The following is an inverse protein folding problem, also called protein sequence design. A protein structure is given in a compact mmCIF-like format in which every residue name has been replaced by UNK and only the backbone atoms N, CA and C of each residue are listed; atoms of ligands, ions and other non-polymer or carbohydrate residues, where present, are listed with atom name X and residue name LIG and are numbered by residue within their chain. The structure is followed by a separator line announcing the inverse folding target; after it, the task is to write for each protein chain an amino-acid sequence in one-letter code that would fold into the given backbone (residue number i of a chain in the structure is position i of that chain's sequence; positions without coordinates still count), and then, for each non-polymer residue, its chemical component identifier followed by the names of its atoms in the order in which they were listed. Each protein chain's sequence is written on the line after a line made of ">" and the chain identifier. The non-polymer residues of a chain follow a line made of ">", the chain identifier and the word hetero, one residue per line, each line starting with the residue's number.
data_IF_602293121987
#
_entry.id   IF_602293121987
#
_cell.length_a   1.000
_cell.length_b   1.000
_cell.length_c   1.000
_cell.angle_alpha   90.00
_cell.angle_beta   90.00
_cell.angle_gamma   90.00
#
_symmetry.space_group_name_H-M   'P 1'
#
loop_
_entity.id
_entity.type
_entity.pdbx_description
1 polymer ?
#
# COMPACT_ATOMS: atom_id res chain seq x y z
N UNK A 1 -19.54 17.44 3.86
CA UNK A 1 -21.35 17.72 4.60
C UNK A 1 -21.54 18.41 5.73
N UNK A 2 -22.24 18.80 5.38
CA UNK A 2 -22.34 20.07 6.61
C UNK A 2 -22.94 19.51 7.96
N UNK A 3 -22.59 19.78 9.27
CA UNK A 3 -23.04 19.23 10.50
C UNK A 3 -24.59 19.16 10.64
N UNK A 4 -24.91 20.80 10.53
CA UNK A 4 -25.86 21.18 10.44
C UNK A 4 -27.15 20.30 9.18
N UNK A 5 -26.36 19.61 7.91
CA UNK A 5 -27.78 18.88 7.37
C UNK A 5 -28.28 17.54 7.95
N UNK A 6 -26.81 17.05 8.54
CA UNK A 6 -27.34 15.53 9.31
C UNK A 6 -28.14 15.89 10.63
N UNK A 7 -27.94 17.22 11.96
CA UNK A 7 -28.88 17.41 12.25
C UNK A 7 -30.29 17.72 11.71
N UNK A 8 -30.13 18.24 10.53
CA UNK A 8 -31.85 18.54 10.12
C UNK A 8 -32.17 17.19 9.77
N UNK A 9 -31.57 15.81 8.96
CA UNK A 9 -31.62 15.17 8.69
C UNK A 9 -32.33 14.22 10.16
N UNK A 10 -31.80 14.21 11.25
CA UNK A 10 -32.21 13.37 12.72
C UNK A 10 -33.46 13.97 13.47
N UNK A 11 -34.21 15.48 12.81
CA UNK A 11 -35.16 16.42 13.31
C UNK A 11 -36.40 16.38 12.64
N UNK A 12 -35.89 16.04 11.90
CA UNK A 12 -37.34 15.78 10.87
C UNK A 12 -37.45 14.61 10.45
N UNK A 13 -38.68 14.02 11.08
CA UNK A 13 -39.64 13.04 10.57
C UNK A 13 -38.73 12.46 9.48
N UNK A 14 -38.25 11.10 9.85
CA UNK A 14 -37.47 10.20 9.28
C UNK A 14 -38.86 9.62 8.21
N UNK A 15 -39.16 9.35 7.44
CA UNK A 15 -39.49 8.60 6.44
C UNK A 15 -38.80 7.15 6.78
N UNK A 16 -39.80 6.09 7.06
CA UNK A 16 -39.40 4.94 7.46
C UNK A 16 -38.94 4.11 6.28
N UNK A 17 -38.97 4.43 5.19
CA UNK A 17 -38.61 4.28 3.87
C UNK A 17 -37.42 4.77 3.55
N UNK A 18 -36.97 5.50 3.88
CA UNK A 18 -35.34 6.60 3.89
C UNK A 18 -34.62 5.89 4.19
N UNK A 19 -33.74 4.76 3.30
CA UNK A 19 -32.46 3.94 3.96
C UNK A 19 -31.21 4.94 4.06
N UNK A 20 -30.72 5.57 5.01
CA UNK A 20 -29.66 6.63 5.25
C UNK A 20 -27.92 5.28 4.59
N UNK A 21 -27.68 6.81 3.45
CA UNK A 21 -26.72 5.82 2.95
C UNK A 21 -25.56 4.94 4.22
N UNK A 22 -25.06 3.83 3.54
CA UNK A 22 -24.15 3.22 4.62
C UNK A 22 -23.17 4.56 5.02
N UNK A 23 -22.63 4.47 6.27
CA UNK A 23 -21.92 5.40 6.94
C UNK A 23 -20.18 4.84 6.53
N UNK A 24 -20.19 3.71 5.73
CA UNK A 24 -18.70 2.91 5.27
C UNK A 24 -18.53 3.77 3.81
N UNK A 25 -19.64 3.68 3.02
CA UNK A 25 -19.46 4.15 1.57
C UNK A 25 -19.50 5.95 2.20
N UNK A 26 -19.98 6.59 2.44
CA UNK A 26 -19.55 7.65 3.08
C UNK A 26 -17.98 8.02 3.36
N UNK A 27 -17.63 7.26 4.49
CA UNK A 27 -16.70 7.61 4.58
C UNK A 27 -15.49 7.45 3.29
N UNK A 28 -15.42 6.22 2.59
CA UNK A 28 -14.39 5.81 1.29
C UNK A 28 -14.62 7.06 0.88
N UNK A 29 -15.85 7.22 0.13
CA UNK A 29 -16.09 8.56 -1.03
C UNK A 29 -15.03 10.09 -0.33
N UNK A 30 -15.61 10.08 0.93
CA UNK A 30 -14.86 11.65 1.91
C UNK A 30 -13.32 11.16 1.64
N UNK A 31 -12.80 9.91 2.10
CA UNK A 31 -11.05 9.98 1.21
C UNK A 31 -10.95 9.74 0.33
N UNK A 32 -11.84 9.26 -0.48
CA UNK A 32 -11.36 9.56 -2.11
C UNK A 32 -11.00 11.45 -2.71
N UNK A 33 -12.00 12.02 -2.07
CA UNK A 33 -11.85 13.07 -2.31
C UNK A 33 -10.47 13.64 -1.68
N UNK A 34 -10.16 13.42 -0.43
CA UNK A 34 -9.02 13.92 -0.21
C UNK A 34 -7.67 13.01 -0.84
N UNK A 35 -8.28 12.35 -1.44
CA UNK A 35 -6.72 11.39 -2.17
C UNK A 35 -6.41 10.77 -0.89
N UNK A 36 -6.42 9.72 -0.09
CA UNK A 36 -7.24 8.68 0.68
C UNK A 36 -7.14 7.60 0.60
N UNK A 37 -6.18 6.96 0.61
CA UNK A 37 -6.53 5.26 0.40
C UNK A 37 -6.07 4.71 1.32
N UNK A 38 -6.85 3.49 1.62
CA UNK A 38 -6.63 2.41 2.85
C UNK A 38 -6.31 0.98 2.46
N UNK A 39 -4.85 0.46 2.70
CA UNK A 39 -4.78 -0.35 2.55
C UNK A 39 -4.69 -1.56 4.26
N UNK A 40 -5.65 -1.76 4.98
CA UNK A 40 -5.80 -2.09 5.89
C UNK A 40 -6.34 -3.72 6.10
N UNK A 41 -5.97 -4.53 5.65
CA UNK A 41 -6.00 -6.04 5.81
C UNK A 41 -4.94 -6.64 4.33
N UNK A 42 -5.64 -7.85 4.02
CA UNK A 42 -4.84 -8.59 3.12
C UNK A 42 -5.14 -8.40 2.00
N UNK A 43 -4.14 -8.35 1.10
CA UNK A 43 -4.07 -8.12 -0.36
C UNK A 43 -4.92 -8.55 -1.41
N UNK A 44 -5.38 -8.42 -1.76
CA UNK A 44 -6.47 -8.79 -2.50
C UNK A 44 -7.23 -8.41 -3.83
N UNK A 45 -7.65 -9.15 -5.03
CA UNK A 45 -8.33 -7.97 -6.13
C UNK A 45 -9.28 -6.82 -5.80
N UNK A 46 -9.74 -6.85 -4.30
CA UNK A 46 -10.55 -5.54 -3.88
C UNK A 46 -9.39 -4.47 -4.39
N UNK A 47 -8.38 -4.21 -4.12
CA UNK A 47 -7.13 -3.09 -4.00
C UNK A 47 -7.35 -2.79 -5.39
N UNK A 48 -7.74 -3.36 -6.00
CA UNK A 48 -7.13 -3.01 -7.97
C UNK A 48 -7.96 -2.03 -8.55
N UNK A 49 -8.85 -1.53 -7.36
CA UNK A 49 -9.61 -0.20 -7.90
C UNK A 49 -8.62 1.16 -7.55
N UNK A 50 -7.53 0.72 -6.78
CA UNK A 50 -6.68 1.97 -6.94
C UNK A 50 -5.91 2.28 -7.90
N UNK A 51 -5.75 1.59 -8.80
CA UNK A 51 -5.22 1.52 -10.34
C UNK A 51 -6.21 2.57 -11.13
N UNK A 52 -7.38 2.39 -10.87
CA UNK A 52 -8.19 3.32 -11.67
C UNK A 52 -8.26 4.43 -11.09
N UNK A 53 -8.57 4.85 -9.19
CA UNK A 53 -8.16 6.62 -8.80
C UNK A 53 -7.03 6.67 -9.14
N UNK A 54 -5.66 6.24 -9.11
CA UNK A 54 -4.53 6.62 -9.58
C UNK A 54 -3.99 7.49 -10.84
N UNK A 55 -4.85 6.61 -11.74
CA UNK A 55 -5.03 7.40 -13.04
C UNK A 55 -5.93 8.14 -13.10
N UNK A 56 -7.07 8.24 -12.58
CA UNK A 56 -8.02 9.40 -12.62
C UNK A 56 -7.52 10.93 -11.99
N UNK A 57 -6.51 10.73 -10.70
CA UNK A 57 -6.07 12.05 -10.34
C UNK A 57 -4.57 12.26 -11.02
N UNK A 58 -4.45 11.44 -12.00
CA UNK A 58 -2.94 11.28 -12.78
C UNK A 58 -3.87 12.51 -13.88
N UNK A 59 -5.02 12.18 -14.41
CA UNK A 59 -5.96 12.62 -15.45
C UNK A 59 -6.12 14.15 -15.21
N UNK A 60 -6.72 14.06 -13.98
CA UNK A 60 -6.85 15.63 -13.31
C UNK A 60 -6.01 16.34 -13.21
N UNK A 61 -4.64 16.30 -13.26
CA UNK A 61 -3.43 16.46 -12.43
C UNK A 61 -2.53 17.25 -13.76
N UNK A 62 -2.91 16.72 -14.99
CA UNK A 62 -2.06 16.41 -16.42
C UNK A 62 -1.48 18.21 -16.38
N UNK A 63 -2.38 18.71 -16.72
CA UNK A 63 -2.08 20.06 -16.78
C UNK A 63 -1.38 21.08 -15.89
N UNK A 64 -1.02 20.13 -14.67
CA UNK A 64 -0.48 20.67 -13.40
C UNK A 64 1.15 20.61 -13.37
N UNK A 65 2.13 21.29 -12.89
CA UNK A 65 3.53 21.10 -12.89
C UNK A 65 3.72 20.07 -11.22
N UNK A 66 4.63 19.63 -11.11
CA UNK A 66 4.64 17.99 -10.19
C UNK A 66 4.66 18.44 -8.79
N UNK A 67 5.08 19.91 -8.61
CA UNK A 67 5.13 20.32 -7.41
C UNK A 67 3.94 21.12 -7.11
N UNK A 68 3.29 21.42 -7.72
CA UNK A 68 1.59 21.61 -7.52
C UNK A 68 0.27 20.92 -7.61
N UNK A 69 0.91 19.09 -7.81
CA UNK A 69 -0.18 18.37 -7.45
C UNK A 69 -0.53 17.87 -6.20
N UNK A 70 -1.80 17.88 -5.88
CA UNK A 70 -2.00 17.34 -4.40
C UNK A 70 -1.25 15.57 -4.31
N UNK A 71 -0.69 15.44 -3.12
CA UNK A 71 -0.31 14.24 -3.40
C UNK A 71 -1.02 13.42 -2.96
N UNK A 72 -1.27 11.81 -3.29
CA UNK A 72 -2.06 10.78 -3.30
C UNK A 72 -1.34 10.01 -2.10
N UNK A 73 -2.17 9.89 -1.02
CA UNK A 73 -1.84 9.24 0.55
C UNK A 73 -2.38 7.74 0.59
N UNK A 74 -1.68 6.77 1.03
CA UNK A 74 -2.19 5.64 0.65
C UNK A 74 -1.73 5.10 2.35
N UNK A 75 -2.60 4.38 3.00
CA UNK A 75 -2.28 4.34 4.52
C UNK A 75 -2.24 2.85 4.68
N UNK A 76 -1.15 2.34 5.35
CA UNK A 76 -0.70 0.47 5.32
C UNK A 76 -1.10 0.08 6.58
N UNK A 77 -1.89 -0.71 6.95
CA UNK A 77 -2.10 -2.04 7.91
C UNK A 77 -2.20 -3.14 7.21
N UNK A 78 -1.07 -3.46 6.83
CA UNK A 78 -1.56 -5.29 5.93
C UNK A 78 -0.54 -5.86 6.39
N UNK A 79 -0.66 -7.43 6.29
CA UNK A 79 -0.32 -8.36 6.89
C UNK A 79 0.79 -9.27 4.98
N UNK A 80 0.28 -8.35 4.15
CA UNK A 80 0.32 -8.66 2.57
C UNK A 80 -0.51 -9.55 1.96
N UNK A 81 -0.12 -10.64 1.17
CA UNK A 81 -1.47 -11.13 0.40
C UNK A 81 -0.62 -11.26 -1.15
N UNK A 82 -1.58 -11.15 -2.10
CA UNK A 82 -1.14 -11.36 -3.51
C UNK A 82 -0.35 -10.67 -4.02
N UNK A 83 1.05 -11.23 -4.54
CA UNK A 83 2.10 -10.32 -5.23
C UNK A 83 1.83 -9.76 -6.60
N UNK A 84 0.58 -10.75 -7.21
CA UNK A 84 0.16 -10.12 -8.65
C UNK A 84 -0.31 -9.10 -8.81
N UNK A 85 -1.21 -8.83 -7.21
CA UNK A 85 -1.92 -7.44 -7.00
C UNK A 85 -0.88 -5.81 -7.08
N UNK A 86 0.31 -7.00 -5.66
CA UNK A 86 1.29 -5.95 -4.95
C UNK A 86 1.89 -5.39 -6.66
N UNK A 87 2.19 -6.46 -7.22
CA UNK A 87 3.33 -5.92 -8.67
C UNK A 87 2.28 -4.84 -9.62
N UNK A 88 1.00 -5.19 -9.85
CA UNK A 88 0.37 -4.25 -10.54
C UNK A 88 0.25 -3.05 -10.20
N UNK A 89 0.16 -2.49 -8.70
CA UNK A 89 -0.08 -1.70 -7.97
C UNK A 89 1.55 -0.58 -7.58
N UNK A 90 2.35 -1.47 -7.49
CA UNK A 90 3.96 -1.25 -7.54
C UNK A 90 4.02 -0.31 -9.08
N UNK A 91 3.38 -0.83 -9.87
CA UNK A 91 4.12 -0.36 -11.25
C UNK A 91 3.49 0.96 -11.48
N UNK A 92 2.09 0.97 -11.39
CA UNK A 92 1.04 2.17 -11.64
C UNK A 92 1.69 3.49 -10.51
N UNK A 93 1.98 2.85 -9.50
CA UNK A 93 2.56 3.97 -8.77
C UNK A 93 4.00 4.93 -8.82
N UNK A 94 4.90 3.47 -9.26
CA UNK A 94 6.20 4.16 -10.30
C UNK A 94 5.59 4.85 -11.02
N UNK A 95 4.91 4.95 -12.33
CA UNK A 95 4.58 5.80 -12.84
C UNK A 95 3.58 6.77 -12.91
N UNK A 96 3.61 7.14 -11.46
CA UNK A 96 2.39 8.11 -11.05
C UNK A 96 3.50 9.44 -11.12
N UNK A 97 3.21 10.42 -11.71
CA UNK A 97 3.53 11.72 -11.99
C UNK A 97 3.34 12.48 -11.08
N UNK A 98 1.63 12.05 -10.52
CA UNK A 98 1.06 12.40 -9.71
C UNK A 98 1.91 11.79 -8.07
N UNK A 99 2.41 12.74 -6.86
CA UNK A 99 3.34 11.97 -5.81
C UNK A 99 2.12 11.00 -5.18
N UNK A 100 2.94 10.05 -4.49
CA UNK A 100 2.45 9.01 -3.88
C UNK A 100 2.74 8.66 -2.80
N UNK A 101 2.53 9.28 -1.79
CA UNK A 101 2.83 8.84 0.06
C UNK A 101 2.27 8.01 0.39
N UNK A 102 3.09 7.20 1.23
CA UNK A 102 2.93 5.93 1.32
C UNK A 102 2.93 6.10 3.13
N UNK A 103 1.94 5.50 4.28
CA UNK A 103 1.93 5.68 5.64
C UNK A 103 1.72 4.16 6.13
N UNK A 104 3.07 4.15 6.84
CA UNK A 104 2.56 2.95 7.41
C UNK A 104 1.94 3.34 8.89
N UNK A 105 0.66 2.85 8.89
CA UNK A 105 0.27 2.79 11.09
C UNK A 105 0.57 1.59 11.73
N UNK A 106 1.08 1.13 11.25
CA UNK A 106 1.52 -0.51 11.89
C UNK A 106 2.42 -1.38 11.50
N UNK A 107 1.78 -2.81 10.84
CA UNK A 107 1.99 -3.93 10.11
C UNK A 107 2.11 -3.36 8.95
N UNK A 108 3.74 -3.39 7.86
CA UNK A 108 3.19 -3.68 6.32
C UNK A 108 4.18 -4.55 6.31
N UNK A 109 3.72 -6.06 5.70
CA UNK A 109 3.99 -6.97 5.72
C UNK A 109 4.51 -7.62 4.11
N UNK A 110 5.04 -8.38 3.50
CA UNK A 110 5.61 -9.16 2.83
C UNK A 110 4.87 -8.33 1.36
N UNK A 111 3.70 -8.87 0.40
CA UNK A 111 3.55 -7.76 -0.72
C UNK A 111 3.07 -6.88 -0.60
N UNK A 112 2.34 -6.02 0.58
CA UNK A 112 2.25 -4.99 1.34
C UNK A 112 3.89 -4.00 1.48
N UNK A 113 4.87 -4.51 1.63
CA UNK A 113 5.95 -3.87 1.58
C UNK A 113 6.50 -3.51 0.49
N UNK A 114 6.18 -4.02 -0.71
CA UNK A 114 6.50 -4.00 -1.86
C UNK A 114 5.63 -2.91 -2.37
N UNK A 115 4.58 -2.76 -2.44
CA UNK A 115 3.62 -1.24 -2.59
C UNK A 115 3.87 -0.26 -1.91
N UNK A 116 4.19 -0.19 -0.32
CA UNK A 116 4.72 0.60 0.35
C UNK A 116 6.07 1.38 0.05
N UNK A 117 7.30 0.43 -0.35
CA UNK A 117 8.55 0.66 -0.83
C UNK A 117 8.40 1.26 -2.67
N UNK A 118 7.70 1.51 -3.43
CA UNK A 118 7.13 1.85 -4.47
C UNK A 118 6.54 2.73 -4.14
N UNK A 119 6.26 3.89 -3.27
CA UNK A 119 5.77 5.00 -3.27
C UNK A 119 6.74 5.91 -2.98
N UNK A 120 6.70 7.07 -3.59
CA UNK A 120 7.63 8.72 -3.92
C UNK A 120 8.32 9.06 -2.57
N UNK A 121 7.32 8.63 -1.50
CA UNK A 121 7.55 9.06 0.17
C UNK A 121 6.90 8.20 0.84
N UNK A 122 7.64 8.24 2.05
CA UNK A 122 7.36 6.86 2.77
C UNK A 122 7.19 7.14 4.18
N UNK A 123 6.37 7.89 4.91
CA UNK A 123 5.93 7.62 6.32
C UNK A 123 5.98 6.74 7.37
N UNK A 124 6.07 6.86 8.23
CA UNK A 124 6.41 5.53 9.37
C UNK A 124 5.77 6.59 11.06
N UNK A 125 4.62 5.67 11.65
CA UNK A 125 4.35 5.92 12.85
C UNK A 125 5.15 5.31 13.75
N UNK A 126 5.55 6.02 14.97
CA UNK A 126 6.29 4.80 15.90
C UNK A 126 6.46 3.40 16.11
N UNK A 127 4.91 3.25 15.74
CA UNK A 127 4.96 1.54 15.85
C UNK A 127 5.47 1.26 14.61
N UNK A 128 5.62 1.73 13.68
CA UNK A 128 5.85 0.38 12.25
C UNK A 128 6.39 -0.12 12.17
N UNK A 129 6.13 -1.28 11.49
CA UNK A 129 6.82 -2.80 11.50
C UNK A 129 6.79 -3.05 10.20
N UNK A 130 8.02 -3.50 9.25
CA UNK A 130 8.27 -4.13 8.29
C UNK A 130 8.40 -5.79 8.47
N UNK A 131 7.73 -6.56 7.55
CA UNK A 131 8.22 -7.86 7.39
C UNK A 131 8.74 -8.00 5.52
N UNK A 132 9.59 -8.68 5.94
CA UNK A 132 10.18 -9.13 4.56
C UNK A 132 10.58 -10.06 4.33
N UNK A 133 10.21 -11.59 3.52
CA UNK A 133 10.49 -12.36 3.30
C UNK A 133 10.11 -12.88 1.49
N UNK A 134 10.33 -14.39 1.21
CA UNK A 134 10.88 -14.88 0.08
C UNK A 134 8.92 -15.27 -0.49
N UNK A 135 7.86 -14.87 0.41
CA UNK A 135 6.99 -15.40 0.33
C UNK A 135 6.16 -16.50 0.89
N UNK A 136 5.63 -17.21 0.36
CA UNK A 136 4.72 -18.76 0.91
C UNK A 136 3.88 -18.82 -0.39
N UNK A 137 4.49 -20.09 -0.49
CA UNK A 137 3.30 -21.18 -1.63
C UNK A 137 2.79 -22.41 -0.68
N UNK A 138 1.07 -22.32 -0.68
CA UNK A 138 0.41 -23.11 0.02
C UNK A 138 -0.20 -23.99 -0.91
N UNK A 139 -0.29 -25.43 -0.67
CA UNK A 139 -1.50 -26.14 -1.75
C UNK A 139 -0.57 -25.95 -2.81
N UNK A 140 0.51 -26.47 -3.63
CA UNK A 140 0.84 -27.10 -4.95
C UNK A 140 0.50 -28.42 -5.12
N UNK A 141 -0.25 -28.35 -5.83
CA UNK A 141 -0.92 -29.70 -6.28
C UNK A 141 -0.98 -29.77 -8.05
N UNK A 142 -1.01 -30.84 -8.99
CA UNK A 142 -0.26 -31.65 -10.02
C UNK A 142 0.36 -32.20 -10.77
N UNK A 143 0.46 -32.34 -12.20
CA UNK A 143 1.67 -33.35 -12.23
C UNK A 143 2.75 -32.66 -12.12
N UNK A 144 4.05 -33.41 -12.08
CA UNK A 144 5.36 -33.15 -12.47
C UNK A 144 5.84 -31.46 -13.02
N UNK A 145 5.40 -31.93 -14.49
CA UNK A 145 5.49 -30.63 -14.99
C UNK A 145 5.08 -29.41 -14.89
N UNK A 146 3.93 -29.99 -14.52
CA UNK A 146 2.97 -28.42 -13.70
C UNK A 146 3.80 -27.62 -12.50
N UNK A 147 4.26 -28.87 -11.50
CA UNK A 147 4.68 -28.11 -10.43
C UNK A 147 5.98 -27.77 -10.58
N UNK A 148 7.09 -28.17 -11.41
CA UNK A 148 8.34 -28.07 -11.78
C UNK A 148 8.11 -26.48 -12.78
N UNK A 149 7.52 -26.24 -13.57
CA UNK A 149 7.41 -24.99 -14.09
C UNK A 149 6.52 -24.14 -12.97
N UNK A 150 5.66 -23.65 -12.20
CA UNK A 150 5.44 -23.37 -10.91
C UNK A 150 6.90 -22.95 -10.42
N UNK A 151 7.24 -23.98 -9.84
CA UNK A 151 8.39 -23.36 -9.08
C UNK A 151 9.60 -22.78 -10.04
N UNK A 152 9.80 -22.85 -10.61
CA UNK A 152 11.14 -21.90 -11.71
C UNK A 152 10.21 -20.79 -11.82
N UNK A 153 8.92 -20.38 -12.18
CA UNK A 153 8.77 -19.06 -11.62
C UNK A 153 7.92 -18.64 -10.62
N UNK A 154 8.38 -19.25 -9.73
CA UNK A 154 8.36 -18.76 -8.49
C UNK A 154 9.85 -18.35 -7.98
N UNK A 155 11.13 -19.28 -7.93
CA UNK A 155 12.36 -18.27 -8.26
C UNK A 155 12.47 -17.30 -9.12
N UNK A 156 11.90 -17.19 -9.84
CA UNK A 156 12.38 -15.98 -11.04
C UNK A 156 11.45 -14.53 -9.89
N UNK A 157 10.45 -15.07 -9.62
CA UNK A 157 9.80 -13.86 -8.58
C UNK A 157 10.54 -13.71 -7.30
N UNK A 158 11.25 -14.30 -6.70
CA UNK A 158 11.85 -14.52 -5.78
C UNK A 158 13.09 -13.54 -5.80
N UNK A 159 13.65 -13.67 -7.22
CA UNK A 159 14.69 -12.89 -7.59
C UNK A 159 14.93 -11.34 -8.15
N UNK A 160 13.53 -10.80 -8.55
CA UNK A 160 12.48 -10.24 -8.69
C UNK A 160 12.34 -9.26 -7.29
N UNK A 161 11.52 -9.96 -6.25
CA UNK A 161 11.59 -9.41 -5.39
C UNK A 161 13.32 -8.80 -4.49
N UNK A 162 13.88 -9.77 -4.20
CA UNK A 162 15.40 -9.37 -3.96
C UNK A 162 16.00 -8.10 -4.91
N UNK A 163 15.80 -7.86 -5.96
CA UNK A 163 16.40 -7.24 -6.75
C UNK A 163 15.26 -5.62 -6.48
N UNK A 164 14.07 -5.70 -6.48
CA UNK A 164 13.25 -4.50 -5.85
C UNK A 164 14.07 -4.41 -4.41
N UNK A 165 14.44 -4.94 -3.48
CA UNK A 165 14.84 -4.52 -2.39
C UNK A 165 16.09 -3.68 -2.23
N UNK A 166 16.94 -4.30 -3.06
CA UNK A 166 18.09 -3.71 -3.08
C UNK A 166 17.82 -2.03 -4.23
N UNK A 167 16.78 -2.08 -5.01
CA UNK A 167 16.90 -0.99 -5.95
C UNK A 167 16.28 0.15 -4.96
N UNK A 168 15.64 -0.24 -3.75
CA UNK A 168 14.79 0.83 -3.27
C UNK A 168 15.17 0.81 -1.76
N UNK A 169 16.33 0.24 -1.30
CA UNK A 169 17.34 0.57 -0.10
C UNK A 169 18.23 0.31 0.29
N UNK A 170 18.79 1.00 0.82
CA UNK A 170 19.83 1.16 1.36
C UNK A 170 21.00 0.11 2.26
N UNK A 171 20.23 -1.01 2.23
CA UNK A 171 20.72 -2.48 2.65
C UNK A 171 21.73 -2.73 1.52
N UNK A 172 23.17 -3.48 2.53
CA UNK A 172 23.89 -4.23 1.64
C UNK A 172 22.99 -5.54 0.87
N UNK A 173 23.51 -5.45 -0.27
CA UNK A 173 22.91 -6.43 -1.38
C UNK A 173 23.18 -8.02 -0.86
N UNK A 174 24.01 -8.50 0.01
CA UNK A 174 24.66 -9.14 0.45
C UNK A 174 23.79 -9.84 1.67
N UNK A 175 23.45 -8.60 2.85
CA UNK A 175 22.60 -8.83 3.60
C UNK A 175 21.24 -8.83 3.45
N UNK A 176 20.63 -8.25 2.30
CA UNK A 176 19.24 -8.33 2.05
C UNK A 176 19.06 -10.32 1.48
N UNK A 177 20.41 -10.56 0.63
CA UNK A 177 19.87 -11.97 0.59
C UNK A 177 20.26 -13.17 1.41
N UNK A 178 21.20 -12.84 2.85
CA UNK A 178 21.69 -13.50 3.89
C UNK A 178 20.17 -13.57 5.12
N UNK A 179 19.34 -12.39 4.70
CA UNK A 179 17.98 -12.29 5.53
C UNK A 179 16.88 -12.94 4.77
N UNK A 180 16.68 -12.18 3.57
CA UNK A 180 15.68 -13.49 2.52
C UNK A 180 16.08 -15.04 2.47
N UNK A 181 16.86 -15.43 2.78
CA UNK A 181 16.94 -16.81 2.31
C UNK A 181 17.15 -17.20 3.65
N UNK A 182 16.77 -16.95 4.90
CA UNK A 182 16.30 -17.23 6.28
C UNK A 182 14.83 -17.41 6.66
N UNK A 183 14.85 -17.04 7.67
CA UNK A 183 13.29 -17.06 8.15
C UNK A 183 12.40 -15.35 7.79
N UNK A 184 11.21 -15.27 8.26
CA UNK A 184 11.12 -14.09 8.64
C UNK A 184 11.84 -12.58 8.54
N UNK A 185 12.28 -11.58 8.27
CA UNK A 185 13.05 -11.09 8.48
C UNK A 185 11.80 -9.27 8.74
N UNK A 186 11.81 -9.39 9.96
CA UNK A 186 11.57 -8.00 10.71
C UNK A 186 12.32 -6.41 10.97
N UNK A 187 11.95 -5.61 10.55
CA UNK A 187 12.40 -4.63 10.43
C UNK A 187 11.98 -3.62 10.75
N UNK A 188 12.31 -2.88 11.94
CA UNK A 188 11.34 -2.12 12.67
C UNK A 188 11.51 -0.47 12.63
N UNK A 189 11.04 0.98 12.55
CA UNK A 189 10.93 1.83 12.44
C UNK A 189 12.02 2.49 12.30
N UNK A 190 13.28 2.68 13.55
CA UNK A 190 14.71 2.80 13.96
C UNK A 190 15.70 2.29 12.39
N UNK A 191 15.68 0.49 12.23
CA UNK A 191 16.58 0.31 11.28
C UNK A 191 15.78 0.68 9.58
N UNK A 192 14.38 1.01 9.45
CA UNK A 192 13.43 0.92 8.25
C UNK A 192 14.10 2.40 7.71
N UNK A 193 14.30 3.37 8.90
CA UNK A 193 14.82 4.79 8.60
C UNK A 193 15.84 5.26 7.87
N UNK A 194 16.93 3.93 8.96
CA UNK A 194 18.45 4.42 8.61
C UNK A 194 18.67 3.83 6.92
N UNK A 195 18.09 2.63 7.05
CA UNK A 195 18.41 2.02 5.33
C UNK A 195 17.18 2.29 4.70
N UNK A 196 16.45 3.64 4.46
CA UNK A 196 15.46 4.12 3.52
C UNK A 196 14.21 3.31 3.06
N UNK A 197 13.77 2.41 4.14
CA UNK A 197 12.63 1.87 3.82
C UNK A 197 11.62 3.04 4.03
N UNK A 198 11.87 3.46 5.01
CA UNK A 198 10.85 4.75 5.78
C UNK A 198 12.12 5.95 5.49
N UNK A 199 10.99 7.08 4.78
CA UNK A 199 11.81 8.23 4.47
C UNK A 199 11.57 9.70 5.59
N UNK A 200 10.48 9.28 6.27
CA UNK A 200 10.18 9.99 7.23
C UNK A 200 9.78 9.71 8.24
N UNK A 201 9.70 9.92 9.40
CA UNK A 201 8.72 9.57 10.43
C UNK A 201 8.06 10.50 10.95
N UNK A 202 6.76 10.22 11.29
CA UNK A 202 5.81 10.44 11.67
C UNK A 202 5.59 11.14 13.06
N UNK A 203 6.12 12.80 13.13
CA UNK A 203 6.36 13.71 14.25
C UNK A 203 4.80 14.34 15.06
N UNK A 204 4.47 14.47 13.64
CA UNK A 204 2.62 15.50 13.61
C UNK A 204 1.45 14.90 12.72
N UNK A 205 0.80 15.08 13.36
CA UNK A 205 -0.63 14.39 12.86
C UNK A 205 -0.81 15.46 11.60
N UNK A 206 -0.87 16.57 11.43
CA UNK A 206 -0.78 17.34 10.70
C UNK A 206 -0.25 16.59 9.09
N UNK A 207 0.91 15.98 9.00
CA UNK A 207 1.75 14.81 7.94
C UNK A 207 0.17 14.02 7.79
N UNK A 208 -0.73 13.69 8.32
CA UNK A 208 -1.55 12.51 7.69
C UNK A 208 -2.68 13.30 6.97
N UNK A 209 -2.82 14.27 7.35
CA UNK A 209 -4.50 14.81 6.84
C UNK A 209 -3.89 15.71 5.62
#
# INVERSE_FOLDING_TARGET
>A
MDQSFIESLLENTIDPNLSLPDPNLIQYYTDLKKRHYWIDGEITDKYLDLVQKILEWNRVDQNLPTTGRKPIKIFFNSPGGSLDVADTLTHIIELSETPVYGVALGMVASAASIIYLSCHKRYSLSNGSFLIHKGSCSNISGEYAQIAAFMSDYEKTVQKMVEFYKGHTSFAPDYIESKMNGSDWYVYLDEAFQYGLVTDKVEDISVLL
#
